data_IF_084943551358
#
_entry.id   IF_084943551358
#
_cell.length_a   1.000
_cell.length_b   1.000
_cell.length_c   1.000
_cell.angle_alpha   90.00
_cell.angle_beta   90.00
_cell.angle_gamma   90.00
#
_symmetry.space_group_name_H-M   'P 1'
#
loop_
_entity.id
_entity.type
_entity.pdbx_description
1 polymer ?
#
# COMPACT_ATOMS: atom_id res chain seq x y z
N UNK A 1 7.69 6.96 27.08
CA UNK A 1 9.28 5.94 26.77
C UNK A 1 8.68 6.10 25.06
N UNK A 2 7.88 6.60 24.56
CA UNK A 2 7.37 6.41 22.83
C UNK A 2 7.61 8.39 22.60
N UNK A 3 7.81 9.05 23.38
CA UNK A 3 7.84 10.64 22.90
C UNK A 3 8.98 10.74 23.30
N UNK A 4 9.96 10.54 24.10
CA UNK A 4 11.46 10.67 24.19
C UNK A 4 12.12 9.79 23.54
N UNK A 5 11.80 8.91 22.85
CA UNK A 5 12.37 8.03 21.35
C UNK A 5 12.34 8.77 19.92
N UNK A 6 10.75 9.15 20.19
CA UNK A 6 10.46 10.15 19.21
C UNK A 6 11.36 11.34 18.87
N UNK A 7 11.50 12.24 19.86
CA UNK A 7 12.44 13.30 20.08
C UNK A 7 13.88 12.69 19.65
N UNK A 8 14.19 11.90 20.50
CA UNK A 8 15.96 11.28 20.28
C UNK A 8 16.15 11.08 18.01
N UNK A 9 15.21 10.25 18.10
CA UNK A 9 15.02 9.77 16.25
C UNK A 9 14.98 11.24 15.48
N UNK A 10 14.58 12.54 15.96
CA UNK A 10 14.65 13.96 15.54
C UNK A 10 15.96 14.67 15.59
N UNK A 11 15.92 14.37 16.80
CA UNK A 11 17.59 15.46 16.71
C UNK A 11 18.90 15.00 15.96
N UNK A 12 19.04 15.92 15.11
CA UNK A 12 19.86 16.08 14.67
C UNK A 12 21.55 15.96 14.96
N UNK A 13 22.26 15.85 16.50
CA UNK A 13 23.04 15.45 16.97
C UNK A 13 23.15 14.11 17.04
N UNK A 14 21.80 13.29 16.87
CA UNK A 14 21.99 11.56 17.14
C UNK A 14 21.76 11.01 15.17
N UNK A 15 22.00 12.32 13.96
CA UNK A 15 21.96 11.74 12.75
C UNK A 15 20.58 12.08 12.07
N UNK A 16 19.51 12.51 13.22
CA UNK A 16 18.67 13.20 12.21
C UNK A 16 17.85 11.69 12.21
N UNK A 17 17.12 12.09 10.70
CA UNK A 17 16.18 11.14 10.05
C UNK A 17 15.93 11.56 8.59
N UNK A 18 15.30 10.52 7.63
CA UNK A 18 15.55 10.82 5.81
C UNK A 18 14.68 11.84 5.65
N UNK A 19 15.12 12.94 4.97
CA UNK A 19 14.12 14.46 4.79
C UNK A 19 13.85 14.54 2.74
N UNK A 20 14.79 14.12 2.88
CA UNK A 20 14.55 14.17 0.63
C UNK A 20 14.36 13.42 0.11
N UNK A 21 13.99 13.88 -0.77
CA UNK A 21 13.39 12.78 -1.97
C UNK A 21 14.37 11.35 -2.29
N UNK A 22 15.77 12.08 -2.37
CA UNK A 22 16.79 11.01 -3.25
C UNK A 22 17.57 10.16 -1.98
N UNK A 23 17.09 10.60 -0.13
CA UNK A 23 17.65 10.19 0.93
C UNK A 23 16.90 8.69 1.24
N UNK A 24 17.47 7.22 0.39
CA UNK A 24 16.91 5.86 0.75
C UNK A 24 17.59 5.21 1.59
N UNK A 25 16.86 4.10 2.47
CA UNK A 25 17.95 3.09 2.85
C UNK A 25 17.28 2.03 1.53
N UNK A 26 18.44 1.43 1.38
CA UNK A 26 18.56 0.02 0.43
C UNK A 26 20.03 -1.02 0.45
N UNK A 27 19.62 -1.67 -0.62
CA UNK A 27 20.67 -2.79 -1.31
C UNK A 27 20.20 -2.43 -2.90
N UNK A 28 21.49 -1.68 -3.33
CA UNK A 28 21.69 -1.30 -4.52
C UNK A 28 22.75 -2.22 -5.22
N UNK A 29 22.46 -2.32 -6.77
CA UNK A 29 23.23 -3.03 -7.57
C UNK A 29 23.21 -4.61 -7.00
N UNK A 30 22.58 -5.38 -6.34
CA UNK A 30 21.58 -6.66 -5.98
C UNK A 30 21.15 -7.23 -6.71
N UNK A 31 21.25 -8.41 -7.01
CA UNK A 31 19.72 -8.97 -7.25
C UNK A 31 18.73 -9.32 -6.48
N UNK A 32 17.48 -8.36 -7.12
CA UNK A 32 16.51 -8.40 -6.48
C UNK A 32 15.60 -9.63 -5.82
N UNK A 33 15.23 -10.33 -5.08
CA UNK A 33 14.54 -11.78 -5.05
C UNK A 33 12.99 -11.04 -5.40
N UNK A 34 12.51 -10.08 -5.44
CA UNK A 34 11.06 -9.90 -5.43
C UNK A 34 11.20 -9.90 -7.33
N UNK A 35 11.99 -9.03 -7.88
CA UNK A 35 12.16 -9.40 -9.47
C UNK A 35 12.34 -10.99 -9.58
N UNK A 36 13.26 -11.63 -8.94
CA UNK A 36 13.09 -12.96 -9.31
C UNK A 36 11.97 -13.82 -9.36
N UNK A 37 11.49 -13.63 -8.18
CA UNK A 37 10.32 -14.38 -8.00
C UNK A 37 8.83 -13.54 -8.82
N UNK A 38 8.56 -12.89 -9.34
CA UNK A 38 8.21 -11.83 -10.40
C UNK A 38 8.05 -12.57 -11.53
N UNK A 39 9.17 -12.78 -12.02
CA UNK A 39 9.53 -13.72 -13.17
C UNK A 39 9.14 -15.23 -13.70
N UNK A 40 8.75 -15.64 -12.62
CA UNK A 40 8.24 -16.63 -12.27
C UNK A 40 6.59 -16.86 -12.57
N UNK A 41 6.04 -15.85 -12.92
CA UNK A 41 4.65 -15.65 -12.86
C UNK A 41 3.54 -16.33 -12.57
N UNK A 42 4.30 -16.30 -10.82
CA UNK A 42 3.50 -17.04 -9.63
C UNK A 42 2.84 -15.54 -8.70
N UNK A 43 3.63 -14.37 -8.68
CA UNK A 43 3.07 -13.05 -7.64
C UNK A 43 2.02 -11.75 -8.99
N UNK A 44 1.10 -12.01 -8.44
CA UNK A 44 0.40 -11.33 -8.78
C UNK A 44 -0.04 -9.73 -7.53
N UNK A 45 -0.98 -8.73 -8.40
CA UNK A 45 -0.81 -7.46 -7.41
C UNK A 45 -2.10 -8.10 -7.04
N UNK A 46 -2.55 -7.31 -5.38
CA UNK A 46 -3.66 -8.02 -4.45
C UNK A 46 -4.70 -6.99 -4.91
N UNK A 47 -5.64 -7.84 -4.66
CA UNK A 47 -6.76 -6.90 -5.01
C UNK A 47 -6.97 -5.53 -4.18
N UNK A 48 -6.89 -5.48 -2.66
CA UNK A 48 -6.94 -4.35 -1.78
C UNK A 48 -5.84 -2.67 -2.74
N UNK A 49 -4.68 -3.18 -3.47
CA UNK A 49 -3.92 -2.89 -4.24
C UNK A 49 -4.81 -1.76 -4.83
N UNK A 50 -5.48 -2.75 -5.62
CA UNK A 50 -6.50 -2.12 -6.38
C UNK A 50 -7.51 -1.73 -6.62
N UNK A 51 -8.31 -1.99 -5.36
CA UNK A 51 -8.82 -1.07 -4.40
C UNK A 51 -8.65 0.11 -3.80
N UNK A 52 -7.67 0.59 -3.46
CA UNK A 52 -7.33 1.82 -3.29
C UNK A 52 -6.53 2.53 -4.70
N UNK A 53 -5.61 2.00 -5.18
CA UNK A 53 -4.82 2.85 -6.29
C UNK A 53 -5.64 3.05 -7.60
N UNK A 54 -6.70 2.08 -8.21
CA UNK A 54 -7.98 2.58 -8.97
C UNK A 54 -8.60 3.42 -8.62
N UNK A 55 -9.11 3.10 -7.01
CA UNK A 55 -10.43 4.08 -6.50
C UNK A 55 -9.75 5.58 -6.49
N UNK A 56 -8.37 5.53 -6.01
CA UNK A 56 -7.82 7.31 -5.64
C UNK A 56 -7.36 7.64 -7.23
N UNK A 57 -7.77 7.03 -8.33
CA UNK A 57 -6.66 7.23 -9.77
C UNK A 57 -5.75 7.90 -9.25
N UNK A 58 -4.78 6.74 -8.56
CA UNK A 58 -3.46 6.71 -7.99
C UNK A 58 -2.30 7.08 -8.91
N UNK A 59 -2.35 7.47 -9.26
CA UNK A 59 -0.63 7.69 -10.81
C UNK A 59 0.84 7.00 -10.39
N UNK A 60 0.83 6.44 -9.17
CA UNK A 60 1.75 5.13 -8.29
C UNK A 60 1.23 4.19 -8.96
N UNK A 61 -0.06 3.73 -9.20
CA UNK A 61 -0.03 2.45 -10.05
C UNK A 61 0.30 1.69 -11.16
N UNK A 62 0.73 2.85 -12.05
CA UNK A 62 1.53 2.64 -13.53
C UNK A 62 2.99 2.61 -12.92
N UNK A 63 3.30 2.99 -11.67
CA UNK A 63 4.90 2.34 -11.62
C UNK A 63 5.12 1.07 -10.57
N UNK A 64 4.19 0.72 -9.79
CA UNK A 64 4.12 -0.27 -8.88
C UNK A 64 3.85 -1.38 -10.24
N UNK A 65 2.50 -1.74 -10.68
CA UNK A 65 2.12 -2.70 -11.44
C UNK A 65 2.32 -3.00 -13.16
N UNK A 66 2.37 -3.58 -13.98
CA UNK A 66 1.97 -3.73 -15.38
C UNK A 66 1.03 -3.77 -15.54
N UNK A 67 -0.22 -3.03 -16.73
CA UNK A 67 -1.29 -3.70 -16.88
C UNK A 67 -1.54 -5.09 -17.04
N UNK A 68 -2.75 -5.59 -16.99
CA UNK A 68 -3.11 -7.38 -16.79
C UNK A 68 -3.27 -6.93 -18.80
N UNK A 69 -3.07 -8.59 -18.74
CA UNK A 69 -2.32 -8.82 -20.24
C UNK A 69 -3.33 -9.85 -20.67
N UNK A 70 -4.67 -10.12 -20.29
CA UNK A 70 -5.85 -10.76 -20.95
C UNK A 70 -6.74 -11.03 -19.63
N UNK A 71 -7.47 -11.84 -19.81
CA UNK A 71 -8.87 -12.37 -19.55
C UNK A 71 -9.13 -13.67 -19.56
N UNK A 72 -8.23 -14.76 -19.83
CA UNK A 72 -8.46 -16.16 -19.78
C UNK A 72 -7.42 -16.55 -19.43
N UNK A 73 -7.84 -17.90 -18.75
CA UNK A 73 -6.91 -18.25 -17.94
C UNK A 73 -5.95 -19.48 -18.68
N UNK A 74 -5.00 -20.02 -18.71
CA UNK A 74 -3.75 -20.82 -19.53
C UNK A 74 -4.77 -21.76 -20.62
N UNK A 75 -5.76 -22.46 -20.05
CA UNK A 75 -6.09 -23.13 -20.41
C UNK A 75 -7.84 -23.53 -21.12
N UNK A 76 -8.12 -22.20 -21.08
CA UNK A 76 -9.78 -21.58 -21.33
C UNK A 76 -10.72 -22.22 -20.97
N UNK A 77 -10.54 -23.19 -19.48
CA UNK A 77 -11.63 -23.84 -19.15
C UNK A 77 -12.40 -23.81 -18.54
N UNK A 78 -12.36 -22.00 -17.93
CA UNK A 78 -13.83 -20.73 -17.24
C UNK A 78 -13.16 -19.98 -17.84
N UNK A 79 -14.03 -19.14 -18.13
CA UNK A 79 -14.10 -18.16 -19.71
C UNK A 79 -14.38 -17.24 -18.41
N UNK A 80 -13.49 -15.81 -18.75
CA UNK A 80 -14.11 -14.42 -17.59
C UNK A 80 -15.25 -13.90 -17.66
N UNK A 81 -15.33 -13.55 -16.75
CA UNK A 81 -16.87 -12.71 -17.11
C UNK A 81 -16.95 -11.23 -17.76
N UNK A 82 -15.38 -10.94 -17.74
CA UNK A 82 -15.39 -9.70 -18.74
C UNK A 82 -13.71 -9.45 -18.65
N UNK A 83 -13.69 -8.88 -19.74
CA UNK A 83 -12.54 -8.78 -20.44
C UNK A 83 -11.34 -7.52 -19.39
N UNK A 84 -10.45 -8.14 -18.86
CA UNK A 84 -9.39 -7.37 -18.33
C UNK A 84 -8.28 -6.64 -18.73
N UNK A 85 -7.86 -6.79 -20.23
CA UNK A 85 -6.91 -6.68 -20.89
C UNK A 85 -6.21 -5.28 -20.70
N UNK A 86 -5.34 -4.66 -20.12
CA UNK A 86 -4.68 -3.52 -20.12
C UNK A 86 -5.54 -2.73 -19.04
N UNK A 87 -6.34 -3.10 -18.21
CA UNK A 87 -6.78 -3.21 -16.89
C UNK A 87 -5.98 -3.19 -15.92
N UNK A 88 -5.67 -2.17 -14.50
CA UNK A 88 -5.77 -3.41 -13.17
C UNK A 88 -5.87 -4.16 -12.64
N UNK A 89 -5.71 -5.52 -12.80
CA UNK A 89 -6.48 -6.25 -11.74
C UNK A 89 -5.99 -7.10 -10.77
N UNK A 90 -6.13 -7.10 -9.65
CA UNK A 90 -5.27 -8.21 -8.89
C UNK A 90 -6.45 -8.98 -8.32
N UNK A 91 -5.80 -9.96 -7.17
CA UNK A 91 -6.25 -11.05 -6.82
C UNK A 91 -6.33 -10.61 -5.15
N UNK A 92 -7.49 -11.46 -5.26
CA UNK A 92 -8.29 -11.51 -3.81
C UNK A 92 -7.30 -12.05 -2.55
N UNK A 93 -6.99 -11.57 -1.41
CA UNK A 93 -5.84 -12.50 -0.63
C UNK A 93 -6.62 -13.48 0.21
N UNK A 94 -6.01 -14.68 0.20
CA UNK A 94 -6.82 -16.06 0.78
C UNK A 94 -7.58 -16.92 -0.74
N UNK A 95 -7.59 -16.55 -2.50
CA UNK A 95 -8.23 -16.82 -3.07
C UNK A 95 -6.86 -18.47 -3.60
N UNK A 96 -7.87 -19.65 -3.02
CA UNK A 96 -6.70 -20.38 -3.40
C UNK A 96 -6.51 -20.81 -5.13
N UNK A 97 -5.12 -20.79 -5.28
CA UNK A 97 -4.50 -20.42 -6.65
C UNK A 97 -3.95 -21.25 -7.51
N UNK A 98 -3.96 -22.74 -5.79
CA UNK A 98 -2.77 -24.15 -6.51
C UNK A 98 -3.13 -24.53 -7.79
N UNK A 99 -4.30 -24.41 -8.33
CA UNK A 99 -4.59 -25.76 -9.62
C UNK A 99 -5.25 -24.57 -10.54
N UNK A 100 -5.46 -23.43 -10.63
CA UNK A 100 -5.57 -22.25 -11.00
C UNK A 100 -4.84 -21.28 -12.08
N UNK A 101 -5.05 -21.71 -13.28
CA UNK A 101 -4.32 -21.10 -14.19
C UNK A 101 -5.14 -19.45 -14.83
N UNK A 102 -5.65 -19.23 -14.18
CA UNK A 102 -7.27 -18.09 -14.54
C UNK A 102 -6.38 -16.98 -14.01
N UNK A 103 -5.75 -16.40 -13.29
CA UNK A 103 -5.10 -15.39 -12.69
C UNK A 103 -3.85 -14.89 -13.03
N UNK A 104 -3.25 -16.22 -14.00
CA UNK A 104 -1.95 -15.71 -14.62
C UNK A 104 -1.78 -14.71 -15.61
N UNK A 105 -2.90 -14.50 -15.74
CA UNK A 105 -3.12 -12.83 -16.72
C UNK A 105 -3.61 -11.73 -15.91
N UNK A 106 -3.53 -11.58 -14.78
CA UNK A 106 -3.58 -10.61 -13.89
C UNK A 106 -2.37 -9.48 -13.30
N UNK A 107 -2.73 -8.38 -13.15
CA UNK A 107 -1.23 -7.52 -13.23
C UNK A 107 -0.20 -7.91 -11.99
N UNK A 108 0.87 -7.85 -12.77
CA UNK A 108 2.32 -7.88 -11.96
C UNK A 108 2.77 -6.73 -11.46
N UNK A 109 4.10 -6.57 -10.89
CA UNK A 109 4.94 -5.71 -10.10
C UNK A 109 5.59 -5.55 -11.65
N UNK A 110 6.17 -4.17 -11.79
CA UNK A 110 7.15 -3.77 -12.57
C UNK A 110 8.90 -4.14 -12.10
N UNK A 111 8.58 -4.66 -10.85
CA UNK A 111 9.80 -4.81 -10.38
C UNK A 111 10.81 -6.05 -11.19
N UNK A 112 11.72 -6.00 -11.56
CA UNK A 112 12.75 -6.71 -12.06
C UNK A 112 13.62 -7.23 -11.48
N UNK A 113 14.77 -8.62 -11.83
CA UNK A 113 16.23 -7.98 -10.88
C UNK A 113 17.10 -7.71 -10.61
N UNK A 114 17.00 -6.25 -11.42
CA UNK A 114 17.95 -5.51 -11.30
C UNK A 114 17.53 -4.11 -10.77
N UNK A 115 15.93 -4.05 -10.31
CA UNK A 115 15.54 -3.17 -9.41
C UNK A 115 15.91 -2.81 -8.23
N UNK A 116 16.21 -1.56 -7.67
CA UNK A 116 16.99 -2.09 -6.41
C UNK A 116 15.71 -2.28 -5.23
N UNK A 117 16.70 -2.43 -4.28
CA UNK A 117 15.84 -2.84 -2.76
C UNK A 117 15.50 -1.93 -1.88
N UNK A 118 14.93 -1.31 -1.69
CA UNK A 118 14.59 0.08 -0.79
C UNK A 118 14.31 -1.05 0.53
N UNK A 119 14.47 -0.20 1.84
CA UNK A 119 13.97 -0.86 2.91
C UNK A 119 13.30 0.57 3.51
N UNK A 120 13.54 1.52 3.44
CA UNK A 120 13.12 2.70 3.98
C UNK A 120 13.52 4.01 3.26
N UNK A 121 12.35 4.66 3.53
CA UNK A 121 12.15 5.79 2.67
C UNK A 121 12.20 7.08 3.36
N UNK A 122 12.53 8.35 2.66
CA UNK A 122 12.10 9.69 3.30
C UNK A 122 10.41 10.03 3.74
N UNK A 123 9.72 9.59 2.05
CA UNK A 123 8.04 9.31 2.46
C UNK A 123 8.19 8.77 3.76
N UNK A 124 8.38 7.41 4.39
CA UNK A 124 8.15 6.72 5.40
C UNK A 124 7.87 7.43 6.33
N UNK A 125 8.82 7.97 6.85
CA UNK A 125 9.72 8.45 7.62
C UNK A 125 8.41 10.24 7.73
N UNK A 126 8.37 10.50 7.12
CA UNK A 126 7.40 12.13 7.23
C UNK A 126 6.12 11.18 7.65
N UNK A 127 5.58 9.90 7.05
CA UNK A 127 4.18 9.28 7.44
C UNK A 127 4.14 8.83 9.51
N UNK A 128 5.72 8.83 9.59
CA UNK A 128 5.92 8.31 10.78
C UNK A 128 6.10 9.47 11.82
N UNK A 129 6.37 10.83 11.00
CA UNK A 129 6.23 12.13 11.94
C UNK A 129 4.72 12.60 11.98
N UNK A 130 4.04 12.48 11.09
CA UNK A 130 2.66 12.76 11.17
C UNK A 130 1.74 11.89 11.71
N UNK A 131 2.06 10.62 11.92
CA UNK A 131 1.18 9.89 13.34
C UNK A 131 1.90 10.00 14.78
N UNK A 132 3.75 10.60 14.95
CA UNK A 132 3.70 11.20 16.21
C UNK A 132 3.38 12.48 16.41
N UNK A 133 3.31 13.53 15.62
CA UNK A 133 2.83 14.93 15.75
C UNK A 133 1.08 14.50 15.90
N UNK A 134 0.15 13.72 15.62
CA UNK A 134 -1.19 13.10 15.60
C UNK A 134 -1.17 12.65 17.26
N UNK A 135 -0.48 11.85 17.55
CA UNK A 135 -0.23 11.20 19.05
C UNK A 135 0.31 12.45 20.32
N UNK A 136 0.64 13.72 19.77
CA UNK A 136 1.35 14.70 20.62
C UNK A 136 2.71 14.06 20.90
N UNK A 137 3.33 13.15 20.46
CA UNK A 137 4.52 12.80 20.81
C UNK A 137 5.82 14.02 20.22
N UNK A 138 5.65 14.40 19.24
CA UNK A 138 6.33 15.51 18.96
C UNK A 138 5.45 16.87 17.63
N UNK A 139 5.72 17.89 17.68
CA UNK A 139 5.58 18.60 16.85
C UNK A 139 4.09 18.19 16.86
N UNK A 140 3.01 18.37 17.96
CA UNK A 140 1.78 17.72 18.16
C UNK A 140 0.81 19.55 17.36
N UNK A 141 0.12 18.92 16.50
CA UNK A 141 -0.45 20.05 15.42
C UNK A 141 -0.35 20.30 13.71
N UNK A 142 1.14 19.12 13.86
CA UNK A 142 1.59 19.34 12.77
C UNK A 142 1.50 17.76 11.89
N UNK A 143 0.77 16.85 12.22
CA UNK A 143 0.32 16.08 11.54
C UNK A 143 -0.20 16.34 9.98
N UNK A 144 -1.01 16.85 9.32
CA UNK A 144 -1.53 17.63 8.19
C UNK A 144 -0.69 18.00 7.17
N UNK A 145 0.70 18.78 7.97
CA UNK A 145 1.97 18.84 7.01
C UNK A 145 2.73 18.05 6.90
N UNK A 146 2.84 16.92 7.70
CA UNK A 146 3.57 16.42 7.66
C UNK A 146 3.17 14.57 6.51
N UNK A 147 1.84 14.54 6.69
CA UNK A 147 1.27 13.75 6.01
C UNK A 147 1.28 13.91 4.37
N UNK A 148 0.96 15.39 4.31
CA UNK A 148 1.01 16.10 2.35
C UNK A 148 2.43 15.57 2.72
N UNK A 149 3.56 16.28 2.98
CA UNK A 149 4.72 16.08 2.68
C UNK A 149 5.36 14.32 2.37
N UNK A 150 4.73 13.79 3.39
CA UNK A 150 4.98 12.14 2.70
C UNK A 150 4.03 11.76 1.52
N UNK A 151 3.18 11.80 1.15
CA UNK A 151 2.93 11.94 -0.25
C UNK A 151 3.49 12.34 -1.53
N UNK A 152 3.84 13.91 -1.07
CA UNK A 152 4.79 14.66 -1.90
C UNK A 152 5.92 14.32 -2.30
N UNK A 153 6.69 13.75 -0.83
CA UNK A 153 7.86 12.84 -1.13
C UNK A 153 7.64 11.41 -1.74
N UNK A 154 6.94 10.60 -1.72
CA UNK A 154 6.12 9.43 -2.69
C UNK A 154 6.06 9.58 -3.98
N UNK A 155 5.49 10.79 -4.25
CA UNK A 155 5.30 10.61 -5.49
C UNK A 155 5.96 11.50 -6.68
N UNK A 156 7.45 12.06 -5.82
CA UNK A 156 8.34 12.21 -6.41
C UNK A 156 9.49 11.29 -6.13
N UNK A 157 9.41 10.10 -5.65
CA UNK A 157 10.54 8.90 -5.16
C UNK A 157 10.23 8.08 -6.67
N UNK A 158 8.57 8.09 -7.26
CA UNK A 158 8.59 7.40 -7.72
C UNK A 158 7.85 8.21 -9.35
N UNK A 159 8.32 9.42 -9.79
CA UNK A 159 8.26 9.63 -10.83
C UNK A 159 6.57 10.02 -11.19
N UNK A 160 5.67 9.92 -10.06
CA UNK A 160 4.62 10.31 -10.61
C UNK A 160 3.75 11.39 -10.74
N UNK A 161 4.82 12.66 -10.44
CA UNK A 161 3.98 13.91 -10.98
C UNK A 161 3.60 14.71 -9.76
N UNK A 162 2.84 15.59 -9.90
CA UNK A 162 2.79 16.64 -8.49
C UNK A 162 1.62 15.98 -8.35
N UNK A 163 1.43 16.15 -7.09
CA UNK A 163 0.38 15.38 -5.79
C UNK A 163 -0.50 16.25 -5.30
N UNK A 164 -0.49 17.76 -5.86
CA UNK A 164 -1.67 18.51 -5.54
C UNK A 164 -3.13 18.22 -6.11
N UNK A 165 -3.44 17.80 -7.31
CA UNK A 165 -4.59 17.09 -7.62
C UNK A 165 -5.00 15.90 -6.55
N UNK A 166 -3.92 14.65 -6.29
CA UNK A 166 -4.50 13.93 -5.34
C UNK A 166 -4.68 14.09 -4.10
N UNK A 167 -3.79 14.97 -3.29
CA UNK A 167 -4.56 15.41 -2.35
C UNK A 167 -5.48 16.63 -2.06
N UNK A 168 -5.92 17.11 -3.01
CA UNK A 168 -7.37 17.64 -3.57
C UNK A 168 -8.51 16.58 -3.39
N UNK A 169 -7.87 15.16 -3.87
CA UNK A 169 -8.73 14.47 -4.40
C UNK A 169 -10.31 13.66 -3.13
N UNK A 170 -11.56 13.96 -3.23
CA UNK A 170 -12.58 13.24 -2.57
C UNK A 170 -12.98 11.82 -2.86
N UNK A 171 -11.66 10.90 -4.17
CA UNK A 171 -11.92 9.69 -4.17
C UNK A 171 -11.90 8.72 -2.89
N UNK A 172 -12.53 7.68 -3.13
CA UNK A 172 -12.41 6.62 -2.45
C UNK A 172 -12.25 5.50 -2.65
N UNK A 173 -11.85 4.30 -2.12
CA UNK A 173 -11.47 2.82 -2.31
C UNK A 173 -12.47 2.51 -3.24
N UNK A 174 -12.40 2.21 -4.56
CA UNK A 174 -13.16 1.05 -5.23
C UNK A 174 -13.53 -0.39 -4.43
N UNK A 175 -15.13 -0.52 -5.05
CA UNK A 175 -15.18 -2.30 -5.46
C UNK A 175 -14.52 -2.72 -5.85
N UNK A 176 -14.38 -4.34 -5.06
CA UNK A 176 -13.14 -5.32 -5.95
C UNK A 176 -14.46 -6.26 -6.97
N UNK A 177 -14.35 -6.22 -8.12
CA UNK A 177 -14.80 -7.37 -8.81
C UNK A 177 -13.93 -8.27 -9.46
N UNK A 178 -14.51 -9.24 -8.79
CA UNK A 178 -13.28 -10.48 -9.66
C UNK A 178 -13.72 -11.04 -10.99
N UNK A 179 -12.80 -10.92 -12.07
CA UNK A 179 -12.95 -11.72 -13.13
C UNK A 179 -13.62 -12.72 -13.65
N UNK A 180 -13.67 -13.89 -12.78
CA UNK A 180 -13.79 -15.56 -13.27
C UNK A 180 -14.97 -15.49 -11.97
N UNK A 181 -15.44 -15.56 -10.81
CA UNK A 181 -15.59 -15.49 -9.93
C UNK A 181 -16.61 -14.50 -9.05
N UNK A 182 -17.77 -14.11 -9.39
CA UNK A 182 -18.64 -13.13 -7.99
C UNK A 182 -18.46 -13.06 -6.82
N UNK A 183 -18.39 -14.59 -6.48
CA UNK A 183 -18.63 -14.92 -5.07
C UNK A 183 -16.91 -14.37 -4.06
N UNK A 184 -16.07 -13.99 -4.75
CA UNK A 184 -15.31 -13.29 -4.38
C UNK A 184 -15.31 -11.54 -4.58
N UNK A 185 -16.31 -11.10 -5.77
CA UNK A 185 -16.91 -9.85 -5.12
C UNK A 185 -17.04 -9.19 -3.97
N UNK A 186 -16.35 -7.89 -3.28
CA UNK A 186 -16.58 -7.49 -2.40
C UNK A 186 -16.32 -5.44 -2.27
N UNK A 187 -17.36 -5.17 -1.93
CA UNK A 187 -17.23 -3.41 -1.28
C UNK A 187 -15.98 -3.37 -0.92
N UNK A 188 -15.45 -1.73 -1.16
CA UNK A 188 -14.77 -1.32 -0.43
C UNK A 188 -15.13 -0.93 1.01
N UNK A 189 -14.20 -1.60 1.73
CA UNK A 189 -13.91 -1.20 3.15
C UNK A 189 -13.58 -0.15 4.07
N UNK A 190 -13.74 0.95 3.24
CA UNK A 190 -13.47 1.81 4.10
C UNK A 190 -13.83 3.06 2.68
N UNK A 191 -14.08 4.27 3.25
CA UNK A 191 -14.68 5.62 2.76
C UNK A 191 -13.79 6.69 3.41
N UNK A 192 -12.37 6.29 3.32
CA UNK A 192 -11.36 7.41 3.91
C UNK A 192 -10.45 7.88 2.23
N UNK A 193 -10.46 9.17 2.73
CA UNK A 193 -9.80 9.63 1.04
C UNK A 193 -8.24 10.10 0.90
N UNK A 194 -7.62 10.45 -0.21
CA UNK A 194 -6.44 10.86 0.15
C UNK A 194 -6.50 12.66 0.63
N UNK A 195 -7.71 13.42 0.41
CA UNK A 195 -7.78 14.54 1.05
C UNK A 195 -7.50 14.75 2.87
N UNK A 196 -6.28 15.38 3.05
CA UNK A 196 -6.62 15.80 4.67
C UNK A 196 -7.58 16.19 4.73
N UNK A 197 -8.91 15.37 5.96
CA UNK A 197 -10.05 16.17 6.43
C UNK A 197 -10.08 16.19 8.00
N UNK A 198 -9.95 17.27 8.59
CA UNK A 198 -10.31 17.02 9.89
C UNK A 198 -11.55 16.43 10.81
N UNK A 199 -11.07 15.33 11.91
CA UNK A 199 -12.33 14.61 12.04
C UNK A 199 -11.62 13.94 13.44
N UNK A 200 -12.01 12.70 13.87
CA UNK A 200 -11.33 11.80 14.32
C UNK A 200 -9.59 11.88 14.79
N UNK A 201 -9.29 11.52 15.72
CA UNK A 201 -7.87 10.62 15.39
C UNK A 201 -7.59 9.47 15.41
N UNK A 202 -9.00 8.54 15.10
CA UNK A 202 -9.06 7.71 14.43
C UNK A 202 -8.83 7.57 13.03
N UNK A 203 -9.93 8.53 12.22
CA UNK A 203 -9.77 8.41 11.30
C UNK A 203 -8.58 9.60 10.27
N UNK A 204 -7.75 9.91 11.10
CA UNK A 204 -6.87 10.98 10.75
C UNK A 204 -5.47 9.65 10.33
N UNK A 205 -5.43 8.74 11.85
CA UNK A 205 -4.62 7.57 11.83
C UNK A 205 -4.85 6.71 11.00
N UNK A 206 -6.33 6.34 10.20
CA UNK A 206 -6.30 5.19 8.99
C UNK A 206 -6.12 6.31 7.59
N UNK A 207 -5.85 7.89 7.53
CA UNK A 207 -5.74 8.32 6.48
C UNK A 207 -3.86 8.52 6.12
N UNK A 208 -3.40 8.58 7.54
CA UNK A 208 -1.73 8.43 7.25
C UNK A 208 -1.73 7.11 7.21
N UNK A 209 -2.18 5.96 7.96
CA UNK A 209 -1.41 4.73 7.63
C UNK A 209 -1.78 3.90 6.72
N UNK A 210 -2.89 4.09 5.67
CA UNK A 210 -3.55 4.01 4.19
C UNK A 210 -2.21 4.55 3.44
N UNK A 211 -1.91 5.82 3.57
CA UNK A 211 -1.24 6.29 2.44
C UNK A 211 0.01 6.15 2.79
N UNK A 212 0.70 5.62 4.12
CA UNK A 212 1.89 5.00 4.36
C UNK A 212 1.98 3.60 3.92
N UNK A 213 1.67 2.76 3.88
CA UNK A 213 1.31 1.68 3.21
C UNK A 213 1.33 1.51 1.66
N UNK A 214 0.41 2.21 1.35
CA UNK A 214 0.83 2.68 -0.18
C UNK A 214 2.08 3.39 -0.63
N UNK A 215 3.12 4.20 0.17
CA UNK A 215 3.93 4.68 0.01
C UNK A 215 5.48 3.76 0.16
N UNK A 216 5.43 2.80 1.05
CA UNK A 216 6.06 1.70 1.56
C UNK A 216 6.36 0.78 0.14
N UNK A 217 5.35 0.59 -0.48
CA UNK A 217 5.56 -0.65 -1.68
C UNK A 217 7.23 -0.82 -2.29
N UNK A 218 7.73 -1.62 -2.07
CA UNK A 218 7.38 -3.23 -1.93
C UNK A 218 7.58 -3.65 -0.64
N UNK A 219 7.23 -2.92 0.58
CA UNK A 219 7.55 -3.77 1.66
C UNK A 219 6.62 -4.46 2.34
N UNK A 220 6.22 -5.53 2.28
CA UNK A 220 5.26 -6.33 2.72
C UNK A 220 5.41 -6.72 3.98
N UNK A 221 6.59 -6.81 4.20
CA UNK A 221 7.10 -6.69 5.91
C UNK A 221 6.66 -5.91 7.14
N UNK A 222 7.14 -4.57 6.58
CA UNK A 222 6.52 -3.18 6.93
C UNK A 222 5.12 -2.97 7.08
N UNK A 223 4.54 -3.15 5.97
CA UNK A 223 2.80 -3.19 5.71
C UNK A 223 2.07 -3.82 6.10
N UNK A 224 2.76 -5.23 6.43
CA UNK A 224 1.48 -6.43 7.44
C UNK A 224 2.20 -5.98 8.98
N UNK A 225 3.60 -5.46 9.61
CA UNK A 225 3.80 -4.91 10.61
C UNK A 225 2.31 -4.03 11.17
N UNK A 226 2.43 -3.05 10.17
CA UNK A 226 1.62 -1.65 10.68
C UNK A 226 0.33 -1.94 10.22
N UNK A 227 -0.14 -2.50 9.87
CA UNK A 227 -1.58 -3.25 9.79
C UNK A 227 -1.62 -4.16 10.97
N UNK A 228 -0.92 -4.94 11.48
CA UNK A 228 -1.03 -5.79 12.56
C UNK A 228 -1.01 -4.68 13.81
N UNK A 229 -0.15 -3.68 13.88
CA UNK A 229 -0.20 -2.75 15.11
C UNK A 229 -1.22 -1.88 14.86
N UNK A 230 -2.06 -1.20 13.89
CA UNK A 230 -3.15 -0.14 13.91
C UNK A 230 -4.23 -0.66 13.22
N UNK A 231 -4.39 -1.69 12.92
CA UNK A 231 -5.65 -2.28 12.32
C UNK A 231 -5.39 -1.66 10.61
N UNK A 232 -4.81 -1.18 10.32
CA UNK A 232 -5.00 -0.06 9.06
C UNK A 232 -3.67 -0.33 8.08
N UNK A 233 -3.97 -0.39 6.35
CA UNK A 233 -5.40 0.46 6.35
C UNK A 233 -6.13 -1.23 6.20
N UNK A 234 -7.84 -0.98 6.29
CA UNK A 234 -8.43 -1.89 6.09
C UNK A 234 -9.05 -2.96 4.49
N UNK A 235 -7.77 -3.80 4.62
CA UNK A 235 -8.03 -4.83 3.92
C UNK A 235 -8.93 -5.74 3.48
N UNK A 236 -9.22 -5.98 1.99
CA UNK A 236 -10.19 -6.80 1.34
C UNK A 236 -9.39 -8.43 1.71
N UNK A 237 -9.51 -8.77 2.44
CA UNK A 237 -9.46 -10.47 3.25
C UNK A 237 -10.06 -11.48 3.00
N UNK A 238 -10.00 -12.80 2.92
CA UNK A 238 -10.99 -13.60 2.87
C UNK A 238 -10.98 -14.14 4.45
N UNK A 239 -9.53 -13.88 5.20
CA UNK A 239 -9.29 -14.67 6.16
C UNK A 239 -9.95 -13.88 7.44
N UNK A 240 -9.70 -12.67 7.05
CA UNK A 240 -10.88 -11.29 8.32
C UNK A 240 -12.16 -11.76 8.22
N UNK A 241 -13.05 -12.55 8.26
CA UNK A 241 -14.55 -12.72 8.30
C UNK A 241 -14.62 -13.53 9.01
N UNK A 242 -13.77 -14.29 9.55
CA UNK A 242 -13.49 -14.79 11.18
C UNK A 242 -12.44 -14.62 12.08
N UNK A 243 -12.72 -13.25 12.69
CA UNK A 243 -11.87 -12.81 13.38
C UNK A 243 -11.58 -14.26 14.48
N UNK A 244 -10.91 -15.42 15.04
CA UNK A 244 -11.23 -15.90 16.25
C UNK A 244 -10.73 -14.42 17.07
N UNK A 245 -11.91 -14.20 18.11
CA UNK A 245 -11.79 -13.70 19.34
C UNK A 245 -10.74 -13.42 19.90
N UNK A 246 -9.97 -12.09 20.01
CA UNK A 246 -8.35 -11.84 20.59
C UNK A 246 -8.59 -12.42 21.97
N UNK A 247 -7.82 -13.30 22.33
CA UNK A 247 -7.54 -13.76 23.73
C UNK A 247 -7.53 -12.90 24.88
N UNK A 248 -8.58 -12.50 25.70
CA UNK A 248 -8.49 -11.28 26.77
C UNK A 248 -6.78 -11.54 27.34
N UNK A 249 -6.13 -10.25 27.95
CA UNK A 249 -5.12 -10.32 28.57
C UNK A 249 -5.21 -11.59 29.64
N UNK A 250 -4.47 -12.17 29.53
CA UNK A 250 -4.59 -12.99 30.91
C UNK A 250 -3.81 -12.09 32.08
N UNK A 251 -4.90 -11.91 33.25
CA UNK A 251 -4.84 -10.57 34.07
C UNK A 251 -4.05 -11.46 35.49
#
# INVERSE_FOLDING_TARGET
>A
LARTQAQAALDASNGGVLEAIDETVGQYGVRNPLGAVNAWNEVFMNASLESFLCGYEDPRLSKYFLPAVGNTGADGEVPALFDIKGSFKGVRQGTALDKDNRYLTHSRSTATISTDIIIMTAAEVWFLRAEAALRGYVDAGKEAEYYKKGVETSFAQWGAGDASAYLASDATPSDYVDAFDKTFDVAAMTKITPKWAEGSDEEKLERIITQKWLAIYPDGCEAWAEQRRTGYPQLLSLIHISEPTRPEPIS
#
